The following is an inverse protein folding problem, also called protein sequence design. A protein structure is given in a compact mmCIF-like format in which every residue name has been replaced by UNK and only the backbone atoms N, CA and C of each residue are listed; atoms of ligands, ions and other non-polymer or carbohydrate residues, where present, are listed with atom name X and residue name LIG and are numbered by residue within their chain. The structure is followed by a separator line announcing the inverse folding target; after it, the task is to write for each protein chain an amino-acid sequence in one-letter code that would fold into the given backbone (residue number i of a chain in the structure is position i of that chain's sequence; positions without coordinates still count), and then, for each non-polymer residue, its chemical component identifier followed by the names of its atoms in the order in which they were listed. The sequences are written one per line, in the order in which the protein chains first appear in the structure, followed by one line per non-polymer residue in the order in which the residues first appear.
data_IF_859518799541
#
_entry.id   IF_859518799541
#
_cell.length_a   1.000
_cell.length_b   1.000
_cell.length_c   1.000
_cell.angle_alpha   90.00
_cell.angle_beta   90.00
_cell.angle_gamma   90.00
#
_symmetry.space_group_name_H-M   'P 1'
#
loop_
_entity.id
_entity.type
_entity.pdbx_description
1 polymer ?
#
# COMPACT_ATOMS: atom_id res chain seq x y z
N UNK A 1 3.69 -14.16 -6.89
CA UNK A 1 2.65 -13.89 -7.61
C UNK A 1 1.37 -14.95 -6.63
N UNK A 2 1.60 -16.02 -7.09
CA UNK A 2 0.45 -17.03 -6.60
C UNK A 2 0.45 -17.08 -5.40
N UNK A 3 1.38 -17.31 -4.56
CA UNK A 3 1.56 -17.15 -2.88
C UNK A 3 0.91 -16.09 -2.50
N UNK A 4 1.20 -15.01 -3.06
CA UNK A 4 1.02 -13.70 -2.38
C UNK A 4 -0.76 -13.69 -2.95
N UNK A 5 -1.39 -13.84 -3.97
CA UNK A 5 -2.58 -14.42 -4.84
C UNK A 5 -3.97 -15.41 -3.63
N UNK A 6 -2.76 -16.97 -3.35
CA UNK A 6 -3.39 -17.47 -2.16
C UNK A 6 -3.74 -16.80 -0.94
N UNK A 7 -2.23 -16.49 -0.09
CA UNK A 7 -2.12 -15.65 1.26
C UNK A 7 -3.60 -14.21 1.32
N UNK A 8 -3.55 -13.50 0.32
CA UNK A 8 -4.46 -12.13 -0.14
C UNK A 8 -6.26 -13.35 -0.12
N UNK A 9 -6.68 -14.19 -0.57
CA UNK A 9 -7.82 -14.76 -0.88
C UNK A 9 -7.89 -16.04 0.40
N UNK A 10 -6.96 -16.20 0.46
CA UNK A 10 -7.63 -17.17 1.64
C UNK A 10 -7.69 -18.22 1.34
N UNK A 11 -7.00 -18.38 0.32
CA UNK A 11 -7.42 -20.33 -0.76
C UNK A 11 -6.24 -20.11 -1.84
N UNK A 12 -6.35 -21.67 -2.15
CA UNK A 12 -5.28 -21.62 -4.09
C UNK A 12 -5.82 -21.22 -4.76
N UNK A 13 -4.92 -19.92 -4.71
CA UNK A 13 -4.92 -19.18 -6.44
C UNK A 13 -3.99 -18.98 -7.02
N UNK A 14 -4.28 -19.93 -8.69
CA UNK A 14 -2.40 -19.57 -9.67
C UNK A 14 -3.00 -18.28 -10.35
N UNK A 15 -1.51 -17.54 -10.34
CA UNK A 15 -1.49 -16.46 -11.11
C UNK A 15 -1.85 -16.72 -12.43
N UNK A 16 -2.54 -15.80 -12.83
CA UNK A 16 -2.64 -15.82 -14.78
C UNK A 16 -1.77 -14.83 -15.35
N UNK A 17 -2.29 -13.58 -14.98
CA UNK A 17 -1.81 -12.60 -15.68
C UNK A 17 -1.78 -11.17 -14.97
N UNK A 18 -1.07 -10.07 -15.31
CA UNK A 18 -1.79 -8.50 -15.05
C UNK A 18 -1.94 -7.52 -15.87
N UNK A 19 -2.93 -6.59 -15.66
CA UNK A 19 -3.48 -5.61 -16.16
C UNK A 19 -2.78 -4.32 -15.71
N UNK A 20 -2.43 -3.26 -16.76
CA UNK A 20 -1.73 -1.96 -16.34
C UNK A 20 -3.22 -1.59 -16.10
N UNK A 21 -4.01 -0.62 -15.15
CA UNK A 21 -4.67 0.36 -15.16
C UNK A 21 -4.38 1.86 -15.03
N UNK A 22 -3.29 2.45 -14.54
CA UNK A 22 -2.44 3.28 -14.89
C UNK A 22 -1.49 3.86 -14.13
N UNK A 23 -1.15 5.15 -14.28
CA UNK A 23 -0.50 6.27 -13.34
C UNK A 23 -0.74 6.50 -11.97
N UNK A 24 0.09 7.13 -11.10
CA UNK A 24 -0.33 8.12 -10.12
C UNK A 24 -0.39 9.65 -11.09
N UNK A 25 -0.80 10.40 -10.33
CA UNK A 25 -0.87 11.76 -11.07
C UNK A 25 0.74 12.30 -11.52
N UNK A 26 0.93 13.13 -12.50
CA UNK A 26 1.85 13.71 -12.58
C UNK A 26 2.03 14.66 -11.82
N UNK A 27 3.43 14.69 -10.79
CA UNK A 27 3.93 14.93 -9.27
C UNK A 27 3.65 14.30 -8.34
N UNK A 28 3.20 13.50 -8.37
CA UNK A 28 2.77 12.23 -7.30
C UNK A 28 4.00 11.58 -7.77
N UNK A 29 5.02 11.06 -6.47
CA UNK A 29 5.86 10.02 -6.95
C UNK A 29 7.28 10.58 -7.16
N UNK A 30 8.13 11.60 -6.66
CA UNK A 30 9.61 11.88 -6.07
C UNK A 30 10.47 10.56 -5.81
N UNK A 31 9.98 10.26 -5.44
CA UNK A 31 11.08 8.75 -4.82
C UNK A 31 11.02 7.32 -5.28
N UNK A 32 9.83 7.36 -6.04
CA UNK A 32 9.60 5.92 -6.58
C UNK A 32 8.94 6.13 -8.24
N UNK A 33 8.68 4.75 -8.56
CA UNK A 33 7.74 4.52 -9.76
C UNK A 33 6.68 4.00 -9.45
N UNK A 34 5.62 4.45 -9.70
CA UNK A 34 3.90 4.27 -9.09
C UNK A 34 3.25 3.87 -9.97
N UNK A 35 2.34 2.93 -10.01
CA UNK A 35 1.66 2.46 -11.24
C UNK A 35 0.35 1.68 -10.36
N UNK A 36 -0.65 1.91 -11.24
CA UNK A 36 -1.75 0.60 -10.81
C UNK A 36 -2.04 -0.12 -11.53
N UNK A 37 -2.00 -1.31 -11.03
CA UNK A 37 -1.94 -2.53 -11.59
C UNK A 37 -3.34 -3.64 -11.05
N UNK A 38 -3.89 -4.19 -12.13
CA UNK A 38 -5.00 -5.22 -11.63
C UNK A 38 -3.86 -6.78 -11.94
N UNK A 39 -4.22 -7.56 -10.92
CA UNK A 39 -3.41 -9.20 -10.69
C UNK A 39 -4.59 -10.08 -10.68
N UNK A 40 -4.75 -10.84 -11.77
CA UNK A 40 -5.51 -12.03 -12.17
C UNK A 40 -4.96 -13.03 -11.69
N UNK A 41 -6.19 -14.41 -11.11
CA UNK A 41 -5.76 -15.30 -10.36
C UNK A 41 -6.94 -16.49 -10.58
N UNK A 42 -6.86 -17.96 -10.96
CA UNK A 42 -7.46 -18.68 -11.04
C UNK A 42 -7.54 -19.49 -9.97
N UNK A 43 -9.05 -19.73 -9.17
CA UNK A 43 -9.28 -20.54 -8.26
C UNK A 43 -10.23 -21.24 -8.43
N UNK A 44 -9.69 -22.69 -8.97
CA UNK A 44 -10.57 -23.79 -9.21
C UNK A 44 -11.28 -23.32 -10.53
N UNK A 45 -11.18 -22.32 -11.15
CA UNK A 45 -12.13 -22.22 -12.65
C UNK A 45 -13.05 -21.10 -11.90
N UNK A 46 -12.69 -20.42 -10.99
CA UNK A 46 -13.04 -19.11 -10.69
C UNK A 46 -12.59 -18.07 -10.85
N UNK A 47 -12.21 -17.15 -11.34
CA UNK A 47 -11.52 -15.79 -11.77
C UNK A 47 -11.30 -14.78 -10.92
N UNK A 48 -10.51 -14.41 -10.21
CA UNK A 48 -10.31 -13.36 -8.98
C UNK A 48 -9.26 -12.99 -9.14
N UNK A 49 -9.48 -11.70 -8.88
CA UNK A 49 -8.83 -10.10 -9.51
C UNK A 49 -8.81 -9.33 -7.84
N UNK A 50 -7.71 -8.56 -7.95
CA UNK A 50 -7.26 -7.68 -7.21
C UNK A 50 -6.10 -6.80 -7.80
N UNK A 51 -7.13 -5.29 -7.04
CA UNK A 51 -6.34 -4.28 -7.83
C UNK A 51 -5.16 -3.84 -6.68
N UNK A 52 -3.87 -3.29 -7.05
CA UNK A 52 -3.09 -2.89 -6.34
C UNK A 52 -2.16 -1.84 -6.73
N UNK A 53 -1.45 -1.14 -5.84
CA UNK A 53 -0.89 0.33 -6.43
C UNK A 53 0.70 -0.59 -6.04
N UNK A 54 1.44 -0.53 -7.55
CA UNK A 54 2.72 -1.15 -7.47
C UNK A 54 3.97 0.25 -7.42
N UNK A 55 4.72 -0.08 -6.19
CA UNK A 55 5.42 1.11 -6.15
C UNK A 55 7.18 0.26 -6.06
N UNK A 56 7.58 0.59 -7.25
CA UNK A 56 8.89 0.34 -7.61
C UNK A 56 10.22 1.38 -7.25
N UNK A 57 11.61 0.86 -6.72
CA UNK A 57 12.14 1.47 -6.32
C UNK A 57 12.85 2.31 -7.97
N UNK A 58 13.20 3.84 -7.89
CA UNK A 58 13.67 4.01 -8.95
C UNK A 58 14.76 3.36 -10.10
N UNK A 59 14.65 3.01 -11.55
CA UNK A 59 15.69 2.74 -12.53
C UNK A 59 16.97 3.89 -12.03
N UNK A 60 17.20 4.90 -12.21
CA UNK A 60 18.48 5.93 -11.89
C UNK A 60 18.74 5.76 -10.48
N UNK A 61 20.17 5.21 -11.07
CA UNK A 61 21.08 5.17 -9.61
C UNK A 61 21.16 6.73 -8.61
N UNK A 62 21.75 8.05 -9.71
CA UNK A 62 21.74 9.17 -9.37
C UNK A 62 20.40 9.78 -8.58
N UNK A 63 19.48 9.34 -8.85
CA UNK A 63 17.93 9.45 -8.00
C UNK A 63 17.85 8.52 -6.57
N UNK A 64 18.48 7.32 -6.86
CA UNK A 64 18.61 6.12 -5.70
C UNK A 64 19.28 6.84 -4.60
N UNK A 65 20.88 7.30 -4.70
CA UNK A 65 21.33 7.73 -4.03
C UNK A 65 20.84 9.48 -3.85
N UNK A 66 20.78 10.48 -3.85
CA UNK A 66 20.42 11.76 -3.74
C UNK A 66 19.20 11.26 -2.78
N UNK A 67 17.97 10.59 -2.59
CA UNK A 67 16.86 10.43 -2.33
C UNK A 67 17.14 9.53 -1.12
N UNK A 68 18.42 8.69 -1.03
CA UNK A 68 18.51 7.37 0.22
C UNK A 68 17.16 6.25 -0.31
N UNK A 69 16.80 6.24 -1.90
CA UNK A 69 15.95 5.04 -1.63
C UNK A 69 15.41 4.10 -1.17
N UNK A 70 16.55 3.13 -1.22
CA UNK A 70 16.48 2.02 -0.53
C UNK A 70 16.43 1.91 0.93
N UNK A 71 17.06 2.80 1.66
CA UNK A 71 16.35 3.23 3.12
C UNK A 71 14.44 3.40 3.03
N UNK A 72 14.38 4.50 2.37
CA UNK A 72 13.11 4.52 2.44
C UNK A 72 11.88 3.33 2.62
N UNK A 73 12.11 2.67 0.98
CA UNK A 73 11.41 1.19 0.57
C UNK A 73 11.75 0.59 2.02
N UNK A 74 12.65 0.14 2.81
CA UNK A 74 13.09 -0.73 3.52
C UNK A 74 12.31 -0.33 4.82
N UNK A 75 12.40 1.29 4.92
CA UNK A 75 11.25 1.24 6.05
C UNK A 75 9.96 1.27 5.78
N UNK A 76 9.09 1.53 4.85
CA UNK A 76 7.98 1.61 4.15
C UNK A 76 7.68 0.03 4.33
N UNK A 77 8.11 -0.98 3.94
CA UNK A 77 8.44 -2.79 3.72
C UNK A 77 8.31 -2.69 5.74
N UNK A 78 9.41 -2.52 6.10
CA UNK A 78 9.37 -2.89 7.44
C UNK A 78 8.07 -2.28 8.29
N UNK A 79 7.85 -1.48 8.13
CA UNK A 79 6.22 -0.79 8.37
C UNK A 79 4.81 -1.65 8.21
N UNK A 80 4.87 -2.17 7.11
CA UNK A 80 3.60 -3.04 7.13
C UNK A 80 4.14 -4.61 7.47
N UNK A 81 5.64 -5.14 7.29
CA UNK A 81 5.80 -6.17 7.52
C UNK A 81 5.94 -6.38 8.98
N UNK A 82 6.46 -5.64 9.98
CA UNK A 82 6.39 -5.46 11.49
C UNK A 82 5.47 -4.86 12.65
N UNK A 83 5.45 -3.14 12.06
CA UNK A 83 5.18 -2.06 13.01
C UNK A 83 3.67 -2.61 12.79
N UNK A 84 2.88 -2.54 11.88
CA UNK A 84 1.08 -2.98 11.59
C UNK A 84 0.92 -4.14 12.68
N UNK A 85 1.73 -5.44 12.23
CA UNK A 85 0.93 -6.50 12.65
C UNK A 85 1.02 -6.47 14.14
N UNK A 86 2.44 -5.49 15.06
CA UNK A 86 2.92 -5.56 16.18
C UNK A 86 1.44 -4.34 16.86
N UNK A 87 1.43 -2.89 16.07
CA UNK A 87 0.51 -2.18 16.48
C UNK A 87 -0.88 -2.90 16.65
N UNK A 88 -1.28 -3.92 15.16
CA UNK A 88 -2.47 -4.94 15.38
C UNK A 88 -2.55 -5.35 17.10
N UNK A 89 -1.51 -6.70 17.05
CA UNK A 89 -1.41 -7.25 18.28
C UNK A 89 -1.60 -6.33 19.63
N UNK A 90 -0.63 -5.21 19.56
CA UNK A 90 -0.58 -4.38 20.76
C UNK A 90 -2.31 -3.88 21.11
N UNK A 91 -3.11 -3.56 20.14
CA UNK A 91 -4.49 -3.33 19.92
C UNK A 91 -5.80 -4.26 20.19
N UNK A 92 -5.51 -4.92 20.27
CA UNK A 92 -5.97 -6.16 20.44
C UNK A 92 -5.87 -7.05 21.85
N UNK A 93 -4.70 -6.79 22.70
CA UNK A 93 -5.26 -6.97 24.36
C UNK A 93 -4.89 -5.43 24.68
N UNK A 94 -5.74 -4.66 24.05
CA UNK A 94 -6.16 -3.10 25.07
C UNK A 94 -7.88 -3.70 24.30
N UNK A 95 -8.72 -2.99 25.39
CA UNK A 95 -10.39 -2.90 24.81
C UNK A 95 -10.21 -1.84 24.71
N UNK A 96 -9.86 -1.34 23.48
CA UNK A 96 -9.78 0.18 22.67
C UNK A 96 -11.69 -0.14 21.77
N UNK A 97 -12.29 0.93 22.07
CA UNK A 97 -13.46 1.01 21.38
C UNK A 97 -13.39 1.84 20.06
N UNK A 98 -12.46 2.11 19.66
CA UNK A 98 -12.48 2.78 18.41
C UNK A 98 -10.50 2.32 17.62
N UNK A 99 -10.05 1.51 17.46
CA UNK A 99 -8.64 0.98 17.40
C UNK A 99 -8.36 1.56 15.66
N UNK A 100 -7.00 2.18 15.82
CA UNK A 100 -6.24 2.18 14.57
C UNK A 100 -6.98 1.24 13.57
N UNK A 101 -7.19 1.65 12.33
CA UNK A 101 -7.24 0.66 11.49
C UNK A 101 -7.04 1.32 9.87
N UNK A 102 -6.54 2.66 9.82
CA UNK A 102 -5.68 4.07 8.93
C UNK A 102 -4.84 3.55 7.78
N UNK A 103 -4.89 2.09 7.55
CA UNK A 103 -3.93 1.91 6.47
C UNK A 103 -4.43 0.83 5.54
N UNK A 104 -3.60 0.51 4.37
CA UNK A 104 -3.77 0.15 3.63
C UNK A 104 -3.15 -1.69 3.78
N UNK A 105 -3.94 -2.48 3.03
CA UNK A 105 -3.37 -4.07 3.30
C UNK A 105 -2.43 -4.52 2.25
N UNK A 106 -1.49 -4.98 2.64
CA UNK A 106 -0.34 -5.47 2.34
C UNK A 106 -0.35 -6.84 1.47
N UNK A 107 -0.21 -6.48 0.28
CA UNK A 107 -0.08 -7.24 -1.07
C UNK A 107 0.59 -8.40 -1.04
N UNK A 108 1.96 -7.20 -1.57
CA UNK A 108 3.31 -8.08 -1.52
C UNK A 108 4.54 -7.04 -1.32
N UNK A 109 5.86 -7.48 -0.84
CA UNK A 109 7.25 -6.86 -0.57
C UNK A 109 8.18 -7.57 -0.62
N UNK A 110 8.96 -6.85 -1.27
CA UNK A 110 10.71 -8.05 -1.17
C UNK A 110 11.52 -6.61 -1.05
N UNK A 111 12.58 -6.58 -1.17
CA UNK A 111 13.53 -6.05 -0.13
C UNK A 111 14.78 -6.64 -0.18
N UNK A 112 16.15 -6.14 -1.30
CA UNK A 112 17.36 -6.45 -1.24
C UNK A 112 18.12 -5.45 -1.21
N UNK A 113 17.62 -4.16 -1.58
CA UNK A 113 18.39 -2.75 -2.17
C UNK A 113 18.41 -2.39 -3.42
N UNK A 114 17.83 -3.01 -4.16
CA UNK A 114 18.50 -3.02 -5.59
C UNK A 114 17.25 -3.06 -6.21
N UNK A 115 16.23 -4.22 -5.83
CA UNK A 115 14.87 -4.66 -6.79
C UNK A 115 13.66 -4.37 -5.89
N UNK A 116 14.13 -3.32 -4.90
CA UNK A 116 12.39 -2.84 -3.76
C UNK A 116 11.51 -3.20 -4.28
N UNK A 117 10.60 -3.67 -3.88
CA UNK A 117 9.09 -3.25 -4.10
C UNK A 117 8.09 -3.63 -3.26
N UNK A 118 7.06 -2.75 -3.50
CA UNK A 118 6.13 -2.71 -2.48
C UNK A 118 4.71 -2.48 -3.31
N UNK A 119 4.28 -3.85 -3.16
CA UNK A 119 2.76 -3.45 -3.83
C UNK A 119 1.07 -3.66 -2.30
N UNK A 120 0.53 -2.21 -2.59
CA UNK A 120 -0.66 -2.43 -1.66
C UNK A 120 -1.89 -2.35 -1.94
N UNK A 121 -3.10 -2.31 -1.36
CA UNK A 121 -4.56 -2.26 -1.52
C UNK A 121 -4.71 -1.08 -2.45
N UNK A 122 -5.43 -1.51 -3.46
CA UNK A 122 -5.73 0.18 -4.08
C UNK A 122 -7.27 0.73 -3.79
N UNK A 123 -6.63 1.69 -2.54
CA UNK A 123 -7.94 1.84 -1.84
C UNK A 123 -9.14 3.68 -2.65
N UNK A 124 -8.27 3.88 -3.86
CA UNK A 124 -9.69 4.00 -4.97
C UNK A 124 -10.96 3.02 -5.22
N UNK A 125 -10.37 2.07 -5.50
CA UNK A 125 -11.88 0.57 -5.28
C UNK A 125 -12.02 0.75 -4.16
N UNK A 126 -12.23 1.46 -2.67
CA UNK A 126 -13.24 1.70 -2.02
C UNK A 126 -13.98 3.74 -1.95
N UNK A 127 -13.20 3.73 -3.30
CA UNK A 127 -13.86 5.47 -3.16
C UNK A 127 -12.78 6.22 -2.61
N UNK A 128 -11.75 5.90 -2.43
CA UNK A 128 -10.73 7.13 -1.72
C UNK A 128 -9.91 7.49 -3.28
N UNK A 129 -10.13 8.81 -3.22
CA UNK A 129 -9.52 9.46 -4.31
C UNK A 129 -8.85 10.36 -3.52
N UNK A 130 -8.38 11.30 -4.43
CA UNK A 130 -7.29 12.64 -4.54
C UNK A 130 -8.71 13.66 -4.80
N UNK A 131 -9.65 13.62 -4.07
CA UNK A 131 -10.54 14.27 -4.12
C UNK A 131 -10.88 16.22 -3.59
N UNK A 132 -9.50 16.41 -3.62
CA UNK A 132 -8.86 18.23 -3.79
C UNK A 132 -8.28 18.28 -4.64
N UNK A 133 -8.43 19.30 -4.56
CA UNK A 133 -6.89 19.82 -5.75
C UNK A 133 -5.83 20.74 -4.51
N UNK A 134 -4.91 20.48 -4.43
CA UNK A 134 -3.87 21.06 -3.65
C UNK A 134 -3.79 22.38 -3.03
N UNK A 135 -4.64 23.28 -4.05
CA UNK A 135 -5.19 24.55 -3.93
C UNK A 135 -6.62 24.95 -3.31
N UNK A 136 -7.17 23.95 -2.88
CA UNK A 136 -8.40 24.35 -2.54
C UNK A 136 -8.90 23.51 -0.99
N UNK A 137 -7.33 22.53 -0.45
CA UNK A 137 -7.38 22.53 0.92
C UNK A 137 -8.29 21.30 1.47
N UNK A 138 -8.33 21.12 2.73
CA UNK A 138 -9.18 19.60 3.46
C UNK A 138 -10.03 20.96 3.94
N UNK A 139 -11.43 20.00 3.84
CA UNK A 139 -12.46 20.77 5.09
C UNK A 139 -12.25 20.36 6.31
N UNK A 140 -13.45 21.32 7.23
CA UNK A 140 -13.30 20.91 8.27
C UNK A 140 -13.14 19.44 8.90
N UNK A 141 -14.08 18.84 8.23
CA UNK A 141 -14.72 17.29 8.83
C UNK A 141 -13.53 16.44 8.59
N UNK A 142 -13.23 16.48 6.69
CA UNK A 142 -11.91 15.58 6.83
C UNK A 142 -10.94 16.04 7.75
N UNK A 143 -10.33 16.90 8.01
CA UNK A 143 -9.22 17.23 9.13
C UNK A 143 -9.54 16.91 10.64
N UNK A 144 -10.68 16.57 10.94
CA UNK A 144 -11.02 15.60 12.09
C UNK A 144 -10.62 14.63 11.80
N UNK A 145 -10.79 13.94 10.96
CA UNK A 145 -11.01 12.51 10.66
C UNK A 145 -9.72 12.31 10.65
N UNK A 146 -8.38 13.13 9.69
CA UNK A 146 -7.13 12.84 9.55
C UNK A 146 -6.88 12.90 11.19
N UNK A 147 -6.47 13.92 11.99
CA UNK A 147 -6.07 14.44 12.81
C UNK A 147 -6.70 13.47 13.86
N UNK A 148 -7.92 13.02 14.45
CA UNK A 148 -8.27 11.56 15.00
C UNK A 148 -7.76 10.28 14.96
N UNK A 149 -7.74 9.70 13.16
CA UNK A 149 -6.65 8.97 12.62
C UNK A 149 -4.76 8.95 13.11
N UNK A 150 -4.67 10.14 13.44
CA UNK A 150 -3.42 10.43 13.88
C UNK A 150 -2.91 10.17 15.26
N UNK A 151 -3.85 10.63 16.02
CA UNK A 151 -4.18 10.74 17.75
C UNK A 151 -4.27 9.15 17.57
N UNK A 152 -4.78 7.91 16.87
CA UNK A 152 -5.25 6.44 17.39
C UNK A 152 -4.05 6.01 16.63
N UNK A 153 -2.90 6.34 15.82
CA UNK A 153 -2.04 5.47 15.51
C UNK A 153 -1.04 6.41 16.82
N UNK A 154 -0.71 7.66 17.24
CA UNK A 154 0.48 8.07 18.44
C UNK A 154 0.06 7.53 19.55
N UNK A 155 -1.08 6.97 20.03
CA UNK A 155 -1.29 6.39 21.42
C UNK A 155 -0.87 5.24 21.84
#
# INVERSE_FOLDING_TARGET
LSEALTDWFKEPVTFTHWEYVGDTGKGDSYLSEVIRIKINGDAKGTSKLVQVVLKNIPKNVCRRLTYRSDEFFRNEINFYQKVIPKLLEFQATKNIADPFTGFTKLFLAYSDGLNDVICLEDANVEGFGTHTLRQEGIDYDHCKVIIKTLAQFHA
#
